data_IF_077575935748
#
_entry.id   IF_077575935748
#
_cell.length_a   1.000
_cell.length_b   1.000
_cell.length_c   1.000
_cell.angle_alpha   90.00
_cell.angle_beta   90.00
_cell.angle_gamma   90.00
#
_symmetry.space_group_name_H-M   'P 1'
#
loop_
_entity.id
_entity.type
_entity.pdbx_description
1 polymer ?
#
# COMPACT_ATOMS: atom_id res chain seq x y z
N UNK A 1 1.25 13.32 15.68
CA UNK A 1 0.72 12.40 16.45
C UNK A 1 0.64 11.46 17.35
N UNK A 2 2.03 11.84 17.80
CA UNK A 2 2.68 10.78 18.91
C UNK A 2 2.43 9.05 18.90
N UNK A 3 2.69 8.88 17.96
CA UNK A 3 3.52 7.82 17.62
C UNK A 3 5.09 7.41 17.26
N UNK A 4 5.65 6.50 18.19
CA UNK A 4 6.91 6.17 18.06
C UNK A 4 7.27 5.12 17.62
N UNK A 5 8.56 4.50 17.68
CA UNK A 5 9.27 3.14 17.61
C UNK A 5 9.31 2.54 18.47
N UNK A 6 9.39 2.80 19.36
CA UNK A 6 8.45 2.18 21.00
C UNK A 6 7.72 1.96 21.14
N UNK A 7 6.37 2.58 20.64
CA UNK A 7 4.88 2.13 20.81
C UNK A 7 4.52 0.81 19.23
N UNK A 8 5.31 1.48 18.38
CA UNK A 8 5.35 0.43 17.55
C UNK A 8 5.42 -1.39 18.26
N UNK A 9 6.53 -1.58 18.63
CA UNK A 9 7.35 -2.61 19.11
C UNK A 9 6.24 -3.09 20.58
N UNK A 10 5.85 -2.12 21.45
CA UNK A 10 4.82 -2.62 22.36
C UNK A 10 3.34 -3.31 22.29
N UNK A 11 3.67 -3.13 20.17
CA UNK A 11 2.25 -3.53 19.41
C UNK A 11 2.33 -5.03 18.88
N UNK A 12 3.88 -5.35 18.95
CA UNK A 12 4.02 -6.46 18.07
C UNK A 12 2.95 -7.85 18.12
N UNK A 13 2.63 -8.04 19.19
CA UNK A 13 2.03 -8.73 19.51
C UNK A 13 0.49 -9.28 19.59
N UNK A 14 0.44 -7.74 19.29
CA UNK A 14 -1.73 -6.77 18.38
C UNK A 14 -1.12 -7.84 16.82
N UNK A 15 -0.13 -7.14 16.42
CA UNK A 15 -0.44 -7.02 14.78
C UNK A 15 -0.32 -8.75 14.71
N UNK A 16 0.50 -9.29 15.25
CA UNK A 16 0.59 -10.88 15.30
C UNK A 16 -0.40 -11.26 15.23
N UNK A 17 -1.28 -10.84 16.14
CA UNK A 17 -2.59 -12.00 16.39
C UNK A 17 -3.73 -11.35 15.59
N UNK A 18 -3.33 -10.77 14.53
CA UNK A 18 -3.71 -10.94 13.21
C UNK A 18 -3.21 -11.14 12.11
N UNK A 19 -2.61 -12.45 12.38
CA UNK A 19 -1.73 -13.59 11.18
C UNK A 19 -0.32 -12.54 10.89
N UNK A 20 -0.79 -11.00 10.70
CA UNK A 20 0.96 -10.22 10.05
C UNK A 20 1.60 -10.97 10.44
N UNK A 21 3.17 -10.98 9.65
CA UNK A 21 4.60 -11.24 9.98
C UNK A 21 5.41 -9.98 9.06
N UNK A 22 4.92 -9.35 8.90
CA UNK A 22 5.28 -7.79 8.18
C UNK A 22 4.95 -6.77 8.81
N UNK A 23 5.72 -5.44 8.92
CA UNK A 23 5.16 -4.10 9.68
C UNK A 23 5.82 -3.14 8.68
N UNK A 24 5.28 -2.56 7.84
CA UNK A 24 5.89 -0.93 7.36
C UNK A 24 5.62 0.01 7.64
N UNK A 25 6.39 0.93 8.03
CA UNK A 25 6.72 1.88 8.25
C UNK A 25 7.25 2.84 7.45
N UNK A 26 6.44 3.76 7.54
CA UNK A 26 6.76 5.41 6.89
C UNK A 26 7.96 6.33 7.41
N UNK A 27 8.05 7.14 6.74
CA UNK A 27 9.78 7.84 6.75
C UNK A 27 9.99 8.09 8.34
N UNK A 28 11.23 8.11 8.65
CA UNK A 28 11.77 8.31 10.15
C UNK A 28 12.64 9.19 9.96
N UNK A 29 12.74 9.84 9.37
CA UNK A 29 13.39 11.32 9.18
C UNK A 29 13.27 12.20 10.21
N UNK A 30 14.31 13.24 10.80
CA UNK A 30 14.08 14.38 10.83
C UNK A 30 13.47 15.39 9.49
N UNK A 31 12.33 15.79 9.99
CA UNK A 31 11.62 16.95 9.15
C UNK A 31 10.87 17.73 9.84
N UNK A 32 9.91 18.89 8.87
CA UNK A 32 9.34 19.81 9.53
C UNK A 32 8.00 19.11 9.53
N UNK A 33 7.57 18.45 9.04
CA UNK A 33 5.75 17.73 8.81
C UNK A 33 5.86 16.95 9.90
N UNK A 34 4.70 16.50 9.67
CA UNK A 34 4.09 15.38 11.11
C UNK A 34 4.55 13.98 10.03
N UNK A 35 4.34 14.43 8.70
CA UNK A 35 3.76 12.83 7.89
C UNK A 35 5.96 12.64 7.60
N UNK A 36 6.61 13.64 7.82
CA UNK A 36 7.92 12.91 7.17
C UNK A 36 8.93 12.71 5.98
N UNK A 37 7.31 13.26 5.26
CA UNK A 37 7.92 12.83 3.55
C UNK A 37 8.78 14.37 2.82
N UNK A 38 9.31 15.52 4.08
CA UNK A 38 10.31 16.33 3.25
C UNK A 38 11.25 15.87 4.45
N UNK A 39 12.18 14.97 4.17
CA UNK A 39 13.01 14.84 5.61
C UNK A 39 14.26 16.13 4.63
N UNK A 40 14.89 16.83 6.71
CA UNK A 40 16.04 17.18 6.58
C UNK A 40 17.06 16.86 6.44
N UNK A 41 17.35 15.56 6.60
CA UNK A 41 17.93 14.74 6.89
C UNK A 41 18.27 12.45 6.77
N UNK A 42 19.08 12.00 6.16
CA UNK A 42 18.61 10.61 5.63
C UNK A 42 19.71 9.95 7.00
N UNK A 43 20.60 10.55 7.18
CA UNK A 43 21.15 9.74 8.39
C UNK A 43 21.14 9.69 9.50
N UNK A 44 19.76 10.00 10.39
CA UNK A 44 19.40 10.38 11.53
C UNK A 44 18.20 9.94 11.63
N UNK A 45 17.35 9.78 12.67
CA UNK A 45 16.24 9.46 12.60
C UNK A 45 15.38 10.53 13.38
N UNK A 46 14.43 10.97 13.49
CA UNK A 46 13.67 12.16 14.27
C UNK A 46 13.34 12.15 15.58
N UNK A 47 13.86 12.79 16.61
CA UNK A 47 14.32 12.54 18.42
C UNK A 47 12.38 12.11 18.41
N UNK A 48 11.88 12.88 17.87
CA UNK A 48 9.94 11.85 18.87
C UNK A 48 9.91 11.05 18.19
N UNK A 49 10.10 10.54 16.98
CA UNK A 49 10.10 8.65 16.71
C UNK A 49 11.17 7.97 17.47
N UNK A 50 12.46 8.07 17.94
CA UNK A 50 13.15 7.69 18.82
C UNK A 50 14.72 7.72 17.83
N UNK A 51 15.65 6.90 18.36
CA UNK A 51 16.87 6.52 18.10
C UNK A 51 17.17 5.22 17.63
N UNK A 52 18.28 5.09 16.60
CA UNK A 52 18.84 3.82 16.10
C UNK A 52 19.05 3.00 17.11
N UNK A 53 19.39 3.03 18.11
CA UNK A 53 18.63 1.92 18.99
C UNK A 53 17.65 1.55 19.13
N UNK A 54 16.65 2.40 19.27
CA UNK A 54 15.40 2.17 19.23
C UNK A 54 14.93 1.35 17.99
N UNK A 55 15.24 2.24 16.61
CA UNK A 55 14.87 1.25 15.79
C UNK A 55 15.53 -0.30 15.46
N UNK A 56 16.59 -0.68 16.05
CA UNK A 56 17.54 -1.52 15.95
C UNK A 56 16.36 -2.72 17.13
N UNK A 57 16.16 -2.02 18.32
CA UNK A 57 15.56 -2.83 19.34
C UNK A 57 14.03 -3.25 18.75
N UNK A 58 13.61 -2.67 17.64
CA UNK A 58 12.29 -2.82 17.39
C UNK A 58 12.55 -3.94 15.90
N UNK A 59 13.40 -4.03 15.24
CA UNK A 59 13.93 -4.85 14.19
C UNK A 59 14.05 -6.15 14.85
N UNK A 60 15.26 -6.31 15.93
CA UNK A 60 15.57 -7.49 16.57
C UNK A 60 14.00 -8.23 17.67
N UNK A 61 13.48 -7.28 17.86
CA UNK A 61 12.28 -7.98 18.68
C UNK A 61 10.53 -8.22 17.29
N UNK A 62 10.76 -7.79 16.59
CA UNK A 62 10.24 -8.71 14.72
C UNK A 62 10.71 -9.39 14.42
N UNK A 63 12.26 -9.65 14.09
CA UNK A 63 12.66 -10.90 14.21
C UNK A 63 12.42 -11.93 14.99
N UNK A 64 12.78 -11.60 16.56
CA UNK A 64 12.13 -12.95 17.59
C UNK A 64 10.90 -13.75 17.28
N UNK A 65 9.89 -12.43 17.01
CA UNK A 65 8.68 -12.96 16.87
C UNK A 65 8.04 -13.67 15.47
N UNK A 66 9.53 -13.66 14.48
CA UNK A 66 9.14 -14.18 13.09
C UNK A 66 8.68 -13.70 12.13
N UNK A 67 8.58 -11.52 12.29
CA UNK A 67 8.55 -10.54 11.50
C UNK A 67 9.55 -10.12 10.54
N UNK A 68 8.98 -9.39 9.66
CA UNK A 68 9.77 -8.71 9.10
C UNK A 68 9.59 -6.77 8.97
N UNK A 69 10.33 -6.18 9.05
CA UNK A 69 10.43 -4.60 8.59
C UNK A 69 10.36 -4.11 7.05
N UNK A 70 10.09 -3.26 6.68
CA UNK A 70 10.09 -2.64 5.62
C UNK A 70 10.14 -0.61 6.36
N UNK A 71 11.15 -0.27 5.52
CA UNK A 71 10.76 0.92 5.95
C UNK A 71 10.88 2.24 4.77
N UNK A 72 10.04 2.88 5.05
CA UNK A 72 10.06 4.31 3.90
C UNK A 72 11.21 4.98 3.70
N UNK A 73 11.79 5.07 2.24
CA UNK A 73 12.62 6.11 1.85
C UNK A 73 12.57 7.16 1.17
N UNK A 74 12.34 8.58 1.28
CA UNK A 74 12.45 9.63 0.72
C UNK A 74 13.36 10.04 -0.25
N UNK A 75 13.73 9.86 -1.73
CA UNK A 75 15.04 9.74 -2.18
C UNK A 75 14.76 10.55 -3.59
N UNK A 76 13.48 10.98 -3.69
CA UNK A 76 13.46 12.14 -4.69
C UNK A 76 13.54 13.56 -4.33
N UNK A 77 13.49 14.53 -2.59
CA UNK A 77 13.67 15.68 -2.51
C UNK A 77 14.03 15.77 -1.04
N UNK A 78 14.16 16.81 -0.63
CA UNK A 78 14.40 17.22 0.47
C UNK A 78 14.30 18.42 1.15
N UNK A 79 14.03 18.42 2.37
CA UNK A 79 13.51 19.32 2.87
C UNK A 79 14.30 21.18 2.50
N UNK A 80 13.54 22.03 2.61
CA UNK A 80 14.53 23.62 2.44
C UNK A 80 14.79 23.93 3.78
N UNK A 81 14.32 22.72 5.06
CA UNK A 81 15.20 23.16 6.67
C UNK A 81 16.49 21.99 6.59
N UNK A 82 17.11 20.84 5.39
CA UNK A 82 17.98 20.60 5.47
C UNK A 82 19.55 21.44 5.17
N UNK A 83 20.38 21.17 6.02
CA UNK A 83 21.36 22.20 6.37
C UNK A 83 22.47 21.91 4.85
N UNK A 84 22.02 21.06 4.25
CA UNK A 84 23.00 20.72 2.62
C UNK A 84 21.75 21.95 1.66
N UNK A 85 20.75 21.98 1.63
CA UNK A 85 20.14 23.06 0.49
C UNK A 85 20.37 23.98 1.37
N UNK A 86 20.55 24.58 2.59
CA UNK A 86 20.74 25.91 3.31
C UNK A 86 22.59 26.15 2.35
N UNK A 87 22.99 25.33 2.71
CA UNK A 87 24.91 25.20 2.16
C UNK A 87 24.85 25.61 1.10
N UNK A 88 23.80 25.35 -0.08
CA UNK A 88 24.04 25.09 -0.92
C UNK A 88 23.23 26.31 -1.84
N UNK A 89 22.63 27.11 -1.19
CA UNK A 89 22.11 28.36 -1.73
C UNK A 89 23.02 29.79 -0.99
N UNK A 90 23.38 29.80 0.20
CA UNK A 90 24.53 30.26 0.95
C UNK A 90 25.73 30.42 0.58
N UNK A 91 26.45 29.81 0.04
CA UNK A 91 27.79 29.40 -0.43
C UNK A 91 27.98 28.66 -1.40
N UNK A 92 28.43 29.87 -2.03
CA UNK A 92 28.90 29.54 -3.88
C UNK A 92 29.79 28.39 -4.29
N UNK A 93 30.50 28.34 -3.34
CA UNK A 93 31.62 27.04 -3.26
C UNK A 93 31.11 25.69 -2.56
N UNK A 94 30.29 25.50 -1.89
CA UNK A 94 29.29 24.38 -1.08
C UNK A 94 30.13 23.29 -2.22
N UNK A 95 30.25 22.26 -1.05
CA UNK A 95 29.79 20.90 -1.99
C UNK A 95 28.45 20.29 -2.37
N UNK A 96 27.31 21.13 -1.70
CA UNK A 96 25.88 20.26 -2.04
C UNK A 96 25.55 21.35 -3.05
N UNK A 97 26.06 22.24 -3.82
CA UNK A 97 25.67 23.08 -4.69
C UNK A 97 24.93 21.98 -5.64
N UNK A 98 25.21 21.06 -6.20
CA UNK A 98 24.96 20.63 -7.12
C UNK A 98 24.27 19.08 -6.78
N UNK A 99 23.78 19.48 -5.66
CA UNK A 99 22.88 17.66 -5.50
C UNK A 99 21.56 18.29 -5.96
N UNK A 100 21.35 19.14 -6.16
CA UNK A 100 19.54 20.24 -6.12
C UNK A 100 19.49 19.95 -7.99
N UNK A 101 18.77 19.43 -8.16
CA UNK A 101 17.82 19.90 -9.21
C UNK A 101 17.58 21.33 -9.79
N UNK A 102 18.12 21.41 -10.89
CA UNK A 102 17.99 23.00 -11.26
C UNK A 102 16.63 23.09 -12.47
N UNK A 103 16.09 23.85 -12.66
CA UNK A 103 15.65 24.70 -14.08
C UNK A 103 15.80 26.05 -14.07
N UNK A 104 16.60 26.37 -15.13
CA UNK A 104 17.74 27.29 -15.54
C UNK A 104 18.66 28.08 -14.07
N UNK A 105 17.99 29.29 -13.49
CA UNK A 105 18.81 29.31 -12.28
C UNK A 105 17.77 28.87 -10.81
N UNK A 106 16.64 28.65 -10.79
CA UNK A 106 15.63 28.40 -9.84
C UNK A 106 16.12 26.85 -9.63
N UNK A 107 16.29 26.26 -8.10
CA UNK A 107 16.06 25.02 -7.75
C UNK A 107 14.53 24.28 -8.05
N UNK A 108 14.58 23.23 -8.60
CA UNK A 108 13.48 22.54 -9.16
C UNK A 108 12.57 21.75 -7.69
N UNK A 109 11.16 22.31 -7.41
CA UNK A 109 10.40 21.85 -6.25
C UNK A 109 9.15 20.70 -6.71
N UNK A 110 9.30 19.55 -6.36
CA UNK A 110 7.92 18.56 -6.50
C UNK A 110 6.69 19.11 -6.27
N UNK A 111 6.22 18.92 -7.45
CA UNK A 111 4.86 19.61 -7.83
C UNK A 111 4.46 21.23 -7.47
N UNK A 112 6.00 22.02 -7.14
CA UNK A 112 5.95 23.75 -6.92
C UNK A 112 5.59 23.64 -4.93
N UNK A 113 5.91 22.44 -4.80
CA UNK A 113 6.22 22.59 -3.25
C UNK A 113 7.13 22.96 -2.47
N UNK A 114 7.53 24.71 -1.97
CA UNK A 114 8.53 25.10 -2.10
C UNK A 114 9.53 24.50 -1.33
N UNK A 115 9.23 23.43 0.18
CA UNK A 115 9.29 23.39 1.12
C UNK A 115 10.27 21.28 0.73
N UNK A 116 10.19 21.17 -0.48
CA UNK A 116 10.30 19.67 -1.62
C UNK A 116 11.33 20.03 -2.22
N UNK A 117 12.86 20.31 -2.19
CA UNK A 117 13.52 20.44 -3.35
C UNK A 117 13.83 19.06 -3.84
N UNK A 118 13.81 19.28 -5.30
CA UNK A 118 14.30 18.09 -5.82
C UNK A 118 15.99 17.43 -5.77
N UNK A 119 15.97 16.46 -5.66
CA UNK A 119 17.70 15.81 -5.40
C UNK A 119 18.27 16.05 -7.02
N UNK A 120 19.44 16.29 -7.36
CA UNK A 120 19.74 15.40 -8.53
C UNK A 120 20.04 14.00 -8.58
N UNK A 121 19.44 13.46 -9.06
CA UNK A 121 19.79 11.49 -8.86
C UNK A 121 20.83 11.21 -9.36
N UNK A 122 20.99 11.86 -10.69
CA UNK A 122 22.45 11.29 -11.53
C UNK A 122 23.76 12.04 -10.38
N UNK A 123 23.56 12.85 -9.75
CA UNK A 123 24.56 12.99 -9.02
C UNK A 123 25.44 12.30 -8.04
N UNK A 124 26.34 12.03 -8.25
CA UNK A 124 27.12 10.58 -7.99
C UNK A 124 27.44 10.76 -6.44
N UNK A 125 27.33 11.77 -5.94
CA UNK A 125 27.59 12.23 -4.02
C UNK A 125 26.28 12.22 -3.69
N UNK A 126 25.26 12.49 -4.43
CA UNK A 126 24.00 12.17 -4.27
C UNK A 126 23.45 10.75 -4.30
N UNK A 127 23.82 9.81 -4.80
CA UNK A 127 23.66 8.62 -4.79
C UNK A 127 24.43 7.69 -3.58
N UNK A 128 25.48 8.21 -3.58
CA UNK A 128 26.49 7.67 -2.68
C UNK A 128 25.88 7.77 -0.76
N UNK A 129 25.29 9.55 -0.65
CA UNK A 129 24.67 9.74 0.04
C UNK A 129 23.21 8.68 0.63
N UNK A 130 22.33 8.64 -0.77
CA UNK A 130 21.34 7.35 -0.26
C UNK A 130 21.89 6.37 -0.21
N UNK A 131 23.12 5.37 -0.62
CA UNK A 131 23.25 4.33 -0.45
C UNK A 131 23.80 3.89 0.97
N UNK A 132 24.44 5.31 1.35
CA UNK A 132 24.59 5.41 2.82
C UNK A 132 23.66 5.54 3.82
N UNK A 133 22.39 5.69 3.44
CA UNK A 133 20.94 5.61 4.00
C UNK A 133 20.56 4.01 3.79
N UNK A 134 20.58 3.60 2.56
CA UNK A 134 19.95 2.23 2.75
C UNK A 134 20.99 1.54 3.67
N UNK A 135 22.35 1.13 3.61
CA UNK A 135 23.20 0.81 4.49
C UNK A 135 22.91 0.55 5.89
N UNK A 136 22.94 2.37 6.23
CA UNK A 136 22.52 2.37 7.37
C UNK A 136 21.01 1.46 8.01
N UNK A 137 19.78 1.56 7.12
CA UNK A 137 18.79 0.85 7.54
C UNK A 137 18.96 -0.87 7.46
N UNK A 138 19.78 -1.03 6.97
CA UNK A 138 19.60 -2.87 7.19
C UNK A 138 20.72 -3.26 7.92
N UNK A 139 21.68 -2.33 8.36
CA UNK A 139 22.42 -2.98 9.01
C UNK A 139 21.74 -2.56 10.55
N UNK A 140 20.86 -1.90 10.76
CA UNK A 140 19.79 -1.47 11.67
C UNK A 140 18.77 -2.65 11.64
N UNK A 141 18.82 -4.06 10.56
CA UNK A 141 17.44 -4.32 10.60
C UNK A 141 16.50 -4.29 10.12
N UNK A 142 16.37 -3.48 8.78
CA UNK A 142 15.11 -3.08 8.21
C UNK A 142 15.41 -4.54 7.07
N UNK A 143 14.38 -4.85 5.93
CA UNK A 143 14.26 -6.38 5.63
C UNK A 143 14.03 -6.07 3.97
N UNK A 144 13.45 -4.80 4.04
CA UNK A 144 13.41 -4.20 2.88
C UNK A 144 13.17 -2.20 2.57
N UNK A 145 13.37 -1.82 2.03
CA UNK A 145 12.97 -0.67 1.75
C UNK A 145 11.68 -0.35 0.69
N UNK A 146 11.07 0.79 1.05
CA UNK A 146 9.43 1.34 -0.39
C UNK A 146 10.21 2.61 -0.61
N UNK A 147 11.12 2.54 -1.83
CA UNK A 147 11.19 4.33 -2.40
C UNK A 147 9.60 5.16 -2.91
N UNK A 148 9.46 6.05 -1.90
CA UNK A 148 8.88 6.83 -2.22
C UNK A 148 9.16 7.65 -3.96
N UNK A 149 7.77 7.76 -4.63
CA UNK A 149 7.93 8.48 -5.91
C UNK A 149 8.93 7.32 -6.65
N UNK A 150 8.47 6.08 -6.09
CA UNK A 150 9.40 5.23 -6.98
C UNK A 150 9.19 5.48 -8.81
N UNK A 151 8.16 5.27 -9.12
CA UNK A 151 7.83 5.59 -10.40
C UNK A 151 8.85 6.77 -11.30
N UNK A 152 8.94 7.34 -10.76
CA UNK A 152 9.78 9.11 -11.49
C UNK A 152 11.02 8.66 -11.36
N UNK A 153 11.86 7.75 -10.48
CA UNK A 153 13.37 7.82 -10.14
C UNK A 153 13.75 7.20 -11.50
N UNK A 154 14.94 7.43 -11.96
CA UNK A 154 15.63 7.32 -13.50
C UNK A 154 16.23 6.08 -12.72
N UNK A 155 16.32 5.22 -14.15
CA UNK A 155 16.51 4.03 -14.23
C UNK A 155 18.17 3.91 -13.46
N UNK A 156 18.90 4.65 -14.65
CA UNK A 156 20.58 4.77 -14.25
C UNK A 156 20.53 4.96 -12.54
N UNK A 157 20.01 5.99 -11.83
CA UNK A 157 19.90 5.77 -10.30
C UNK A 157 19.39 4.50 -9.79
N UNK A 158 18.02 4.18 -9.86
CA UNK A 158 18.03 2.92 -9.25
C UNK A 158 18.49 1.98 -9.72
N UNK A 159 19.66 1.65 -10.49
CA UNK A 159 20.53 0.39 -10.69
C UNK A 159 21.59 1.07 -9.96
N UNK A 160 22.04 2.45 -9.31
CA UNK A 160 23.32 2.82 -8.88
C UNK A 160 22.65 2.29 -7.33
N UNK A 161 21.37 2.93 -6.86
CA UNK A 161 21.26 2.22 -5.16
C UNK A 161 20.58 0.84 -5.14
N UNK A 162 20.54 0.32 -6.05
CA UNK A 162 20.26 -1.01 -6.41
C UNK A 162 21.76 -1.92 -6.13
N UNK A 163 22.67 -1.98 -6.13
CA UNK A 163 23.98 -2.21 -5.76
C UNK A 163 23.98 -2.48 -4.43
N UNK A 164 23.21 -2.03 -3.75
CA UNK A 164 22.60 -2.62 -1.87
C UNK A 164 22.03 -3.50 -1.71
N UNK A 165 21.37 -3.96 -2.80
CA UNK A 165 20.30 -5.11 -2.51
C UNK A 165 20.71 -6.32 -2.94
N UNK A 166 20.11 -7.39 -1.84
CA UNK A 166 20.47 -8.94 -2.17
C UNK A 166 19.47 -9.65 -2.42
N UNK A 167 19.71 -10.63 -2.28
CA UNK A 167 18.06 -11.58 -1.82
C UNK A 167 17.60 -11.88 -0.51
N UNK A 168 17.95 -11.06 0.53
CA UNK A 168 17.22 -10.95 1.81
C UNK A 168 16.68 -9.79 1.99
N UNK A 169 17.31 -8.44 1.21
CA UNK A 169 16.65 -6.76 0.94
C UNK A 169 16.38 -6.41 -0.28
N UNK A 170 15.31 -6.18 -0.27
CA UNK A 170 14.57 -5.79 -1.41
C UNK A 170 13.73 -4.35 -1.13
N UNK A 171 13.29 -4.27 -2.73
CA UNK A 171 13.37 -2.96 -2.68
C UNK A 171 11.82 -2.87 -3.46
N UNK A 172 10.87 -2.45 -2.94
CA UNK A 172 9.56 -1.99 -3.16
C UNK A 172 9.03 -0.54 -3.94
N UNK A 173 8.78 -0.23 -4.71
CA UNK A 173 8.88 1.10 -5.74
C UNK A 173 7.06 1.48 -5.50
N UNK A 174 7.15 2.78 -4.81
CA UNK A 174 5.54 3.37 -5.30
C UNK A 174 5.42 3.67 -6.74
N UNK A 175 4.47 2.79 -7.20
CA UNK A 175 3.70 3.10 -8.15
C UNK A 175 2.40 2.64 -8.18
N UNK A 176 1.28 4.17 -8.69
CA UNK A 176 0.29 4.63 -8.91
C UNK A 176 -0.20 3.84 -9.99
N UNK A 177 0.41 3.49 -11.35
CA UNK A 177 0.00 3.16 -12.53
C UNK A 177 0.66 1.37 -12.96
N UNK A 178 -0.12 0.99 -13.79
CA UNK A 178 0.46 -0.36 -14.44
C UNK A 178 2.09 -0.15 -14.70
N UNK A 179 2.62 -0.88 -13.93
CA UNK A 179 4.13 -0.82 -14.51
C UNK A 179 5.02 -1.70 -15.71
N UNK A 180 3.87 -2.43 -16.19
CA UNK A 180 3.85 -3.01 -17.61
C UNK A 180 3.95 -1.89 -18.35
N UNK A 181 3.20 -0.70 -18.04
CA UNK A 181 2.68 -0.11 -19.23
C UNK A 181 3.43 0.94 -19.56
N UNK A 182 3.71 2.06 -18.33
CA UNK A 182 4.86 3.09 -18.33
C UNK A 182 5.98 2.42 -17.82
N UNK A 183 5.96 2.00 -17.32
CA UNK A 183 7.52 1.93 -16.03
C UNK A 183 8.36 0.28 -16.09
N UNK A 184 7.93 0.08 -17.65
CA UNK A 184 8.34 -1.81 -17.58
C UNK A 184 10.24 -2.19 -17.57
N UNK A 185 10.79 -0.50 -17.55
CA UNK A 185 12.16 -1.21 -17.52
C UNK A 185 12.17 -1.30 -15.84
N UNK A 186 11.53 -0.64 -15.31
CA UNK A 186 12.02 -0.77 -13.57
C UNK A 186 11.42 -2.46 -13.24
N UNK A 187 10.66 -3.05 -13.32
CA UNK A 187 10.09 -4.43 -13.17
C UNK A 187 10.80 -5.70 -14.26
N UNK A 188 11.38 -5.23 -15.83
CA UNK A 188 11.80 -6.28 -16.27
C UNK A 188 13.26 -5.90 -16.33
N UNK A 189 13.89 -4.99 -15.89
CA UNK A 189 15.66 -4.63 -15.74
C UNK A 189 15.82 -5.13 -14.16
N UNK A 190 15.21 -5.40 -13.69
CA UNK A 190 15.18 -5.78 -11.85
C UNK A 190 15.78 -4.46 -10.95
N UNK A 191 15.21 -3.45 -11.47
CA UNK A 191 15.61 -2.04 -10.98
C UNK A 191 14.94 -2.25 -9.62
N UNK A 192 13.49 -2.29 -9.63
CA UNK A 192 12.37 -2.95 -8.72
C UNK A 192 12.08 -4.23 -8.42
N UNK A 193 12.70 -4.79 -6.71
CA UNK A 193 11.71 -6.18 -7.30
C UNK A 193 10.75 -6.69 -7.03
N UNK A 194 10.19 -5.71 -6.33
CA UNK A 194 8.42 -5.08 -6.47
C UNK A 194 8.08 -4.00 -6.32
N UNK A 195 6.39 -3.78 -6.93
CA UNK A 195 5.70 -2.46 -6.68
C UNK A 195 4.37 -2.51 -5.43
N UNK A 196 4.37 -1.01 -5.29
CA UNK A 196 2.54 -1.24 -4.62
C UNK A 196 1.74 -1.05 -5.82
N UNK A 197 0.55 -1.74 -6.13
CA UNK A 197 -0.15 -2.63 -6.99
C UNK A 197 -1.88 -1.66 -6.26
N UNK A 198 -1.64 -0.15 -6.68
CA UNK A 198 -2.39 0.32 -6.83
C UNK A 198 -3.67 0.48 -7.63
N UNK A 199 -3.10 0.06 -8.91
CA UNK A 199 -3.77 -0.37 -9.90
C UNK A 199 -5.00 -1.38 -9.26
N UNK A 200 -4.65 -2.59 -8.89
CA UNK A 200 -5.76 -3.84 -8.08
C UNK A 200 -6.36 -3.15 -7.01
N UNK A 201 -5.99 -1.89 -5.80
CA UNK A 201 -7.00 -1.70 -4.98
C UNK A 201 -8.11 -0.34 -5.68
N UNK A 202 -7.93 -0.11 -6.71
CA UNK A 202 -9.01 0.44 -7.48
C UNK A 202 -9.83 -0.18 -8.16
N UNK A 203 -9.43 -1.01 -8.75
CA UNK A 203 -10.50 -1.92 -9.46
C UNK A 203 -10.97 -3.10 -8.77
N UNK A 204 -10.30 -3.39 -7.30
CA UNK A 204 -11.35 -4.27 -6.40
C UNK A 204 -12.13 -3.72 -6.33
N UNK A 205 -11.80 -2.00 -5.43
CA UNK A 205 -12.54 -1.38 -4.37
C UNK A 205 -14.06 -1.03 -5.27
N UNK A 206 -13.52 -0.43 -6.55
CA UNK A 206 -14.61 -0.29 -7.54
C UNK A 206 -15.92 -1.33 -7.96
N UNK A 207 -14.99 -2.56 -7.99
CA UNK A 207 -15.96 -3.37 -8.33
C UNK A 207 -17.17 -4.25 -7.36
N UNK A 208 -16.24 -4.08 -5.73
CA UNK A 208 -16.90 -4.17 -4.89
C UNK A 208 -17.76 -3.39 -4.53
N UNK A 209 -17.88 -1.77 -4.52
CA UNK A 209 -18.19 -0.98 -4.42
C UNK A 209 -19.74 -0.60 -5.56
N UNK A 210 -19.40 -0.31 -6.94
CA UNK A 210 -20.11 0.11 -7.73
C UNK A 210 -20.31 -1.39 -8.76
N UNK A 211 -19.38 -2.50 -8.83
CA UNK A 211 -20.07 -3.04 -9.88
C UNK A 211 -19.11 -3.23 -11.57
N UNK A 212 -18.01 -2.70 -11.46
CA UNK A 212 -17.15 -2.18 -12.53
C UNK A 212 -16.07 -3.36 -12.52
N UNK A 213 -17.12 -4.68 -13.57
CA UNK A 213 -16.38 -5.72 -13.72
C UNK A 213 -15.61 -5.47 -14.94
N UNK A 214 -15.30 -4.42 -15.96
CA UNK A 214 -14.87 -5.08 -16.62
C UNK A 214 -13.13 -3.98 -16.67
N UNK A 215 -13.36 -3.14 -15.50
CA UNK A 215 -12.39 -2.57 -15.18
C UNK A 215 -11.07 -3.77 -14.13
N UNK A 216 -12.19 -4.88 -13.07
CA UNK A 216 -11.98 -5.14 -12.67
C UNK A 216 -10.85 -7.04 -12.99
N UNK A 217 -11.57 -7.28 -14.35
CA UNK A 217 -11.09 -8.60 -15.14
C UNK A 217 -9.80 -7.60 -16.23
N UNK A 218 -9.79 -6.63 -16.85
CA UNK A 218 -8.69 -6.20 -17.09
C UNK A 218 -7.80 -6.19 -16.70
N UNK A 219 -7.33 -5.53 -15.21
CA UNK A 219 -6.65 -5.52 -14.54
C UNK A 219 -6.02 -7.01 -14.24
N UNK A 220 -6.54 -7.66 -13.34
CA UNK A 220 -6.26 -9.03 -13.18
C UNK A 220 -5.92 -9.64 -14.45
N UNK A 221 -6.12 -9.44 -15.44
CA UNK A 221 -5.58 -10.33 -16.55
C UNK A 221 -4.40 -9.52 -16.49
N UNK A 222 -3.95 -8.30 -16.66
CA UNK A 222 -2.80 -7.13 -16.62
C UNK A 222 -1.82 -7.86 -15.38
N UNK A 223 -2.22 -7.87 -14.40
CA UNK A 223 -0.92 -8.78 -13.50
C UNK A 223 -0.16 -9.84 -13.69
N UNK A 224 -0.85 -11.20 -15.03
CA UNK A 224 -0.66 -11.79 -15.69
C UNK A 224 0.90 -11.39 -16.05
N UNK A 225 0.42 -10.23 -17.17
CA UNK A 225 2.06 -9.73 -17.54
C UNK A 225 3.24 -9.67 -16.68
N UNK A 226 3.16 -9.15 -15.55
CA UNK A 226 4.24 -9.21 -14.75
C UNK A 226 5.36 -10.44 -14.89
N UNK A 227 6.94 -10.41 -14.46
CA UNK A 227 7.77 -11.11 -14.31
C UNK A 227 6.78 -11.62 -13.52
N UNK A 228 7.08 -13.30 -13.23
CA UNK A 228 6.67 -13.92 -11.81
C UNK A 228 7.12 -13.77 -10.82
N UNK A 229 8.30 -13.60 -10.38
CA UNK A 229 9.23 -13.06 -9.13
C UNK A 229 8.72 -11.81 -8.40
N UNK A 230 8.50 -10.99 -9.69
CA UNK A 230 7.99 -9.30 -9.29
C UNK A 230 6.33 -9.45 -8.95
N UNK A 231 5.22 -10.51 -9.80
CA UNK A 231 4.31 -10.40 -9.70
C UNK A 231 3.46 -11.48 -8.05
N UNK A 232 4.59 -12.10 -7.89
CA UNK A 232 4.16 -12.61 -6.78
C UNK A 232 4.50 -12.16 -5.56
N UNK A 233 6.02 -11.11 -5.50
CA UNK A 233 5.84 -9.82 -4.86
C UNK A 233 5.28 -8.65 -4.62
N UNK A 234 4.08 -8.68 -5.63
CA UNK A 234 3.57 -7.13 -5.85
C UNK A 234 2.90 -6.98 -4.28
N UNK A 235 3.07 -5.75 -3.41
CA UNK A 235 2.38 -4.85 -2.36
C UNK A 235 0.93 -4.43 -2.45
N UNK A 236 -0.17 -5.60 -2.34
CA UNK A 236 -1.82 -5.48 -2.75
C UNK A 236 -1.96 -4.63 -1.42
N UNK A 237 -1.73 -3.45 -1.83
CA UNK A 237 -2.63 -2.52 -0.72
C UNK A 237 -4.02 -2.53 -0.29
N UNK A 238 -4.26 -2.36 0.87
CA UNK A 238 -6.32 -2.14 0.59
C UNK A 238 -5.92 -0.96 0.72
N UNK A 239 -5.42 0.31 1.35
CA UNK A 239 -5.18 1.51 1.64
C UNK A 239 -4.00 1.57 2.31
N UNK A 240 -3.93 3.17 2.30
CA UNK A 240 -2.35 3.59 2.51
C UNK A 240 -3.00 5.30 3.23
N UNK A 241 -1.31 5.63 3.52
CA UNK A 241 -1.43 6.83 4.21
C UNK A 241 -2.38 8.01 3.38
N UNK A 242 -2.01 7.51 2.00
CA UNK A 242 -2.54 8.82 0.87
C UNK A 242 -3.85 8.74 0.09
N UNK A 243 -4.46 7.61 0.56
CA UNK A 243 -5.87 7.37 0.06
C UNK A 243 -6.71 7.40 1.28
N UNK A 244 -8.07 7.47 1.09
CA UNK A 244 -9.03 7.70 2.11
C UNK A 244 -8.93 5.78 2.86
N UNK A 245 -9.62 5.55 3.81
CA UNK A 245 -9.47 4.39 4.31
C UNK A 245 -10.10 3.41 3.34
N UNK A 246 -10.27 2.36 3.25
CA UNK A 246 -10.41 1.23 2.61
C UNK A 246 -11.95 1.36 3.06
N UNK A 247 -12.83 1.28 3.77
CA UNK A 247 -13.77 1.68 3.75
C UNK A 247 -14.45 2.58 3.94
N UNK A 248 -14.35 4.00 4.27
CA UNK A 248 -14.75 4.94 2.99
C UNK A 248 -14.53 5.23 1.85
N UNK A 249 -13.59 4.45 0.72
CA UNK A 249 -13.68 4.49 -0.21
C UNK A 249 -14.74 3.45 -0.69
N UNK A 250 -15.33 2.14 0.10
CA UNK A 250 -16.44 1.58 -0.23
C UNK A 250 -17.65 2.21 0.19
N UNK A 251 -17.56 3.00 1.45
CA UNK A 251 -19.23 3.37 1.29
C UNK A 251 -19.30 4.53 1.90
N UNK A 252 -18.18 5.62 2.05
CA UNK A 252 -18.02 6.73 2.36
C UNK A 252 -18.79 7.82 1.10
N UNK A 253 -19.50 9.03 1.41
CA UNK A 253 -19.93 9.99 0.67
C UNK A 253 -19.04 10.49 -0.13
N UNK A 254 -19.32 11.24 -1.55
CA UNK A 254 -18.65 11.90 -2.41
C UNK A 254 -17.51 11.19 -2.90
N UNK A 255 -17.52 9.90 -2.82
CA UNK A 255 -16.14 8.84 -3.52
C UNK A 255 -17.23 8.80 -5.11
N UNK A 256 -16.48 9.07 -6.20
CA UNK A 256 -16.48 9.40 -7.81
C UNK A 256 -15.88 7.70 -8.10
N UNK A 257 -17.31 6.97 -8.44
CA UNK A 257 -16.93 5.89 -9.53
C UNK A 257 -16.42 6.10 -11.24
N UNK A 258 -16.46 7.28 -11.59
CA UNK A 258 -16.50 8.11 -12.80
C UNK A 258 -15.17 8.99 -13.28
N UNK A 259 -14.55 8.83 -11.75
CA UNK A 259 -12.89 9.78 -12.20
C UNK A 259 -12.07 9.33 -13.01
N UNK A 260 -12.42 10.15 -13.83
CA UNK A 260 -10.89 9.99 -15.34
C UNK A 260 -9.53 10.42 -15.08
N UNK A 261 -9.38 10.94 -13.85
CA UNK A 261 -7.88 11.69 -12.83
C UNK A 261 -7.80 10.79 -12.28
N UNK A 262 -7.53 9.77 -12.05
CA UNK A 262 -6.83 8.85 -10.58
C UNK A 262 -7.52 7.47 -10.12
N UNK A 263 -8.31 7.77 -9.52
CA UNK A 263 -8.76 6.52 -9.02
C UNK A 263 -9.97 6.82 -7.96
N UNK A 264 -10.34 5.66 -7.30
CA UNK A 264 -11.68 5.44 -6.70
C UNK A 264 -11.43 6.60 -5.67
N UNK A 265 -10.39 6.81 -4.89
CA UNK A 265 -9.95 8.03 -3.90
C UNK A 265 -9.85 9.04 -4.31
N UNK A 266 -10.25 9.40 -5.61
CA UNK A 266 -10.71 10.51 -5.51
C UNK A 266 -12.45 10.94 -5.38
N UNK A 267 -12.39 11.84 -4.46
CA UNK A 267 -13.89 12.66 -4.16
C UNK A 267 -14.59 13.45 -5.42
N UNK A 268 -15.47 13.16 -5.95
CA UNK A 268 -15.95 14.09 -6.14
C UNK A 268 -16.66 15.26 -5.86
N UNK A 269 -15.96 16.33 -5.69
CA UNK A 269 -16.41 17.62 -4.98
C UNK A 269 -17.34 18.81 -5.56
N UNK A 270 -18.68 19.31 -4.80
CA UNK A 270 -19.22 20.18 -5.49
C UNK A 270 -18.34 21.33 -5.58
N UNK A 271 -17.36 21.37 -4.43
CA UNK A 271 -16.31 22.68 -4.43
C UNK A 271 -15.07 23.01 -5.77
N UNK A 272 -14.92 21.35 -6.46
CA UNK A 272 -14.31 21.44 -7.63
C UNK A 272 -15.20 22.67 -8.54
N UNK A 273 -14.81 23.39 -8.79
CA UNK A 273 -15.55 24.81 -9.59
C UNK A 273 -14.56 24.50 -11.01
N UNK A 274 -14.87 25.02 -11.68
CA UNK A 274 -13.89 24.96 -13.41
C UNK A 274 -12.71 26.11 -12.84
N UNK A 275 -12.98 26.99 -12.02
CA UNK A 275 -11.79 28.33 -11.97
C UNK A 275 -11.02 27.49 -11.07
N UNK A 276 -10.97 26.66 -10.10
CA UNK A 276 -10.04 26.07 -8.96
C UNK A 276 -10.65 25.31 -7.68
N UNK A 277 -9.83 25.04 -7.38
CA UNK A 277 -10.40 23.74 -5.81
C UNK A 277 -10.51 24.95 -4.70
N UNK A 278 -11.47 24.66 -4.06
CA UNK A 278 -11.57 24.98 -2.99
C UNK A 278 -10.97 24.68 -2.07
N UNK A 279 -9.87 24.40 -1.69
CA UNK A 279 -9.62 23.99 -0.44
C UNK A 279 -9.87 23.92 0.65
N UNK A 280 -10.74 24.96 1.52
CA UNK A 280 -11.09 25.03 2.26
C UNK A 280 -12.55 24.26 2.67
N UNK A 281 -13.26 24.65 1.26
CA UNK A 281 -14.88 23.72 1.12
C UNK A 281 -14.47 22.24 1.07
N UNK A 282 -13.08 22.11 0.80
CA UNK A 282 -13.02 19.96 0.46
C UNK A 282 -12.67 19.66 1.82
N UNK A 283 -11.68 20.26 2.72
CA UNK A 283 -10.84 20.01 3.75
C UNK A 283 -12.71 20.37 5.05
N UNK A 284 -13.54 20.94 4.64
CA UNK A 284 -14.69 21.03 5.67
C UNK A 284 -15.53 20.09 5.61
N UNK A 285 -15.68 19.50 3.77
CA UNK A 285 -16.79 17.88 3.71
C UNK A 285 -16.12 16.96 4.34
N UNK A 286 -14.33 16.79 4.12
CA UNK A 286 -14.00 15.78 4.87
C UNK A 286 -14.06 15.41 6.20
N UNK A 287 -13.63 16.80 6.85
CA UNK A 287 -14.20 16.79 8.40
C UNK A 287 -15.84 16.32 8.67
N UNK A 288 -16.81 16.90 8.25
CA UNK A 288 -17.81 16.68 8.35
C UNK A 288 -18.35 15.41 8.34
N UNK A 289 -17.70 14.50 7.19
CA UNK A 289 -17.96 13.04 6.57
C UNK A 289 -16.98 12.11 7.22
N UNK A 290 -16.15 12.78 8.43
CA UNK A 290 -15.18 11.50 8.82
C UNK A 290 -15.60 10.27 9.60
N UNK A 291 -16.72 10.24 9.84
CA UNK A 291 -17.65 9.26 10.74
C UNK A 291 -18.53 8.73 9.64
N UNK A 292 -18.44 7.46 9.43
CA UNK A 292 -19.62 6.41 8.51
C UNK A 292 -20.78 6.10 9.86
N UNK A 293 -21.64 6.50 8.99
CA UNK A 293 -22.87 6.31 9.96
C UNK A 293 -23.59 5.05 9.94
N UNK A 294 -23.97 4.90 11.45
CA UNK A 294 -24.18 3.22 12.02
C UNK A 294 -25.24 2.85 10.95
N UNK A 295 -26.06 3.41 10.42
CA UNK A 295 -27.04 2.48 9.54
C UNK A 295 -25.97 1.79 8.55
N UNK A 296 -24.96 2.85 7.73
CA UNK A 296 -24.13 2.09 6.84
C UNK A 296 -23.05 1.18 7.49
N UNK A 297 -22.69 0.91 8.21
CA UNK A 297 -21.23 0.62 9.30
C UNK A 297 -21.63 -0.64 8.64
N UNK A 298 -22.82 -1.76 8.85
CA UNK A 298 -22.93 -2.99 8.33
C UNK A 298 -22.68 -3.28 7.20
N UNK A 299 -22.82 -2.79 6.38
CA UNK A 299 -22.82 -2.88 4.91
C UNK A 299 -21.57 -2.70 4.84
N UNK A 300 -21.08 -1.75 5.30
CA UNK A 300 -19.28 -1.68 5.08
C UNK A 300 -18.75 -2.46 5.21
N UNK A 301 -18.50 -2.91 6.76
CA UNK A 301 -18.25 -4.24 7.38
C UNK A 301 -18.03 -5.53 6.07
N UNK A 302 -19.32 -6.03 6.13
CA UNK A 302 -19.51 -6.96 4.62
C UNK A 302 -19.04 -6.55 3.41
N UNK A 303 -19.21 -5.35 2.34
CA UNK A 303 -18.16 -4.84 1.61
C UNK A 303 -16.73 -5.13 1.70
N UNK A 304 -16.26 -4.70 2.98
CA UNK A 304 -14.92 -4.75 3.69
C UNK A 304 -14.04 -6.38 3.51
N UNK A 305 -14.74 -7.02 3.75
CA UNK A 305 -14.84 -8.48 4.40
C UNK A 305 -14.48 -8.92 2.66
N UNK A 306 -15.34 -8.60 2.08
CA UNK A 306 -15.23 -9.44 0.22
C UNK A 306 -14.04 -8.34 -0.14
N UNK A 307 -13.67 -7.25 -0.04
CA UNK A 307 -12.66 -6.53 -0.69
C UNK A 307 -11.33 -7.45 -0.22
N UNK A 308 -11.08 -7.43 1.67
CA UNK A 308 -9.65 -8.13 1.86
C UNK A 308 -9.62 -9.75 1.07
N UNK A 309 -11.25 -10.59 1.62
CA UNK A 309 -11.06 -11.79 0.61
C UNK A 309 -10.24 -11.67 -0.48
N UNK A 310 -10.70 -10.57 -1.48
CA UNK A 310 -9.81 -10.82 -3.02
C UNK A 310 -8.43 -10.24 -2.77
N UNK A 311 -8.26 -9.32 -1.90
CA UNK A 311 -6.46 -8.99 -1.79
C UNK A 311 -5.78 -10.34 -1.28
N UNK A 312 -6.25 -11.32 -0.21
CA UNK A 312 -5.97 -12.46 0.34
C UNK A 312 -5.46 -13.40 -0.84
N UNK A 313 -6.29 -13.26 -2.01
CA UNK A 313 -5.92 -14.05 -3.15
C UNK A 313 -5.30 -14.01 -4.42
N UNK A 314 -5.34 -12.81 -4.80
CA UNK A 314 -4.34 -12.21 -5.91
C UNK A 314 -3.17 -12.50 -5.64
N UNK A 315 -2.44 -12.87 -7.05
CA UNK A 315 -0.83 -12.64 -7.08
C UNK A 315 -0.32 -11.51 -5.91
N UNK A 316 0.71 -11.82 -5.29
CA UNK A 316 1.54 -10.62 -4.07
C UNK A 316 1.38 -10.75 -3.20
N UNK A 317 1.30 -9.92 -1.93
CA UNK A 317 1.73 -9.89 -0.80
C UNK A 317 0.48 -8.74 -0.23
N UNK A 318 -0.87 -8.82 0.74
CA UNK A 318 -1.40 -8.34 1.19
C UNK A 318 -1.38 -7.36 1.99
N UNK A 319 -1.30 -6.18 2.04
CA UNK A 319 -1.03 -5.38 2.90
C UNK A 319 -2.32 -4.10 3.36
N UNK A 320 -2.47 -4.30 4.60
CA UNK A 320 -3.43 -3.93 5.54
C UNK A 320 -2.88 -2.64 6.05
N UNK A 321 -3.78 -1.49 5.65
CA UNK A 321 -3.18 0.23 6.62
C UNK A 321 -4.00 -0.20 7.80
N UNK A 322 -3.23 0.50 9.02
CA UNK A 322 -3.71 0.37 10.35
C UNK A 322 -4.97 0.97 10.47
N UNK A 323 -5.62 0.60 11.31
CA UNK A 323 -7.24 0.64 11.39
C UNK A 323 -8.27 0.18 10.46
N UNK A 324 -7.85 -0.69 10.00
CA UNK A 324 -8.36 -1.47 8.90
C UNK A 324 -9.63 -2.48 9.79
N UNK A 325 -8.64 -3.06 10.56
CA UNK A 325 -9.29 -3.99 11.84
C UNK A 325 -10.55 -3.85 12.54
N UNK A 326 -10.05 -2.15 12.73
CA UNK A 326 -11.68 -1.33 13.27
C UNK A 326 -12.82 -0.92 12.53
N UNK A 327 -12.44 -1.27 10.90
CA UNK A 327 -13.19 -0.37 10.18
C UNK A 327 -13.26 0.81 10.14
N UNK A 328 -11.71 1.66 10.47
CA UNK A 328 -12.16 3.02 10.63
C UNK A 328 -12.19 3.76 9.63
N UNK A 329 -12.84 4.97 9.17
CA UNK A 329 -13.19 6.15 8.52
C UNK A 329 -11.64 6.74 8.32
N UNK A 330 -11.78 6.85 6.75
CA UNK A 330 -10.62 8.65 7.20
C UNK A 330 -10.79 8.84 5.76
N UNK A 331 -10.39 10.28 5.41
CA UNK A 331 -10.74 10.81 4.03
C UNK A 331 -9.85 11.01 3.70
N UNK A 332 -8.95 11.78 2.45
CA UNK A 332 -7.42 12.05 2.70
C UNK A 332 -6.79 12.50 3.49
N UNK A 333 -5.30 12.38 3.19
CA UNK A 333 -4.92 13.09 4.58
C UNK A 333 -4.78 14.41 4.85
N UNK A 334 -5.17 14.78 6.30
CA UNK A 334 -4.49 14.30 7.03
C UNK A 334 -5.77 13.14 8.00
N UNK A 335 -6.83 12.75 7.40
CA UNK A 335 -7.98 12.60 8.39
C UNK A 335 -7.30 10.74 8.60
N UNK A 336 -6.79 9.66 7.27
CA UNK A 336 -6.44 8.00 7.30
C UNK A 336 -5.41 8.39 8.19
N UNK A 337 -4.70 9.36 8.80
CA UNK A 337 -2.95 9.20 9.68
C UNK A 337 -3.37 9.65 10.84
N UNK A 338 -4.80 9.27 11.37
CA UNK A 338 -5.27 10.28 12.64
C UNK A 338 -4.84 8.70 13.77
N UNK A 339 -4.38 9.26 15.45
CA UNK A 339 -3.45 7.98 15.98
C UNK A 339 -4.89 6.97 16.37
N UNK A 340 -4.23 5.80 15.99
CA UNK A 340 -5.04 4.31 15.83
C UNK A 340 -5.10 4.29 17.16
N UNK A 341 -6.65 4.03 17.52
CA UNK A 341 -7.05 3.08 18.38
C UNK A 341 -7.03 1.83 18.61
N UNK A 342 -5.92 0.84 19.32
CA UNK A 342 -6.02 -0.70 19.61
C UNK A 342 -7.11 -1.32 20.51
N UNK A 343 -7.42 -2.05 20.11
CA UNK A 343 -9.06 -2.47 20.79
C UNK A 343 -8.63 -4.19 20.44
N UNK A 344 -8.47 -4.88 21.73
CA UNK A 344 -8.83 -6.11 21.58
C UNK A 344 -10.11 -6.82 20.80
N UNK A 345 -10.57 -6.09 21.38
CA UNK A 345 -12.12 -6.35 20.52
C UNK A 345 -12.30 -6.11 18.98
N UNK A 346 -11.36 -5.62 18.04
CA UNK A 346 -11.37 -5.00 16.65
C UNK A 346 -12.31 -5.95 15.94
N UNK A 347 -13.41 -5.32 15.25
CA UNK A 347 -14.47 -5.54 14.39
C UNK A 347 -13.83 -7.02 13.36
N UNK A 348 -12.99 -6.73 12.59
CA UNK A 348 -12.02 -7.42 11.96
C UNK A 348 -10.92 -8.25 12.47
N UNK A 349 -10.43 -8.38 13.39
CA UNK A 349 -9.87 -9.24 13.95
C UNK A 349 -9.43 -10.07 13.73
N UNK A 350 -10.49 -11.53 14.04
CA UNK A 350 -10.53 -12.84 14.19
C UNK A 350 -10.68 -12.73 12.18
N UNK A 351 -11.28 -12.09 11.83
CA UNK A 351 -11.32 -12.01 10.03
C UNK A 351 -9.87 -12.23 9.44
N UNK A 352 -9.21 -11.22 9.81
CA UNK A 352 -7.74 -11.03 9.40
C UNK A 352 -6.48 -12.36 9.40
N UNK A 353 -7.43 -12.39 10.92
CA UNK A 353 -6.45 -13.88 11.35
C UNK A 353 -6.81 -15.11 10.60
N UNK A 354 -8.30 -15.30 10.57
CA UNK A 354 -8.20 -16.53 9.42
C UNK A 354 -7.71 -16.14 8.13
N UNK A 355 -8.34 -15.47 7.36
CA UNK A 355 -7.53 -15.11 6.24
C UNK A 355 -6.31 -15.59 5.93
N UNK A 356 -5.53 -14.57 7.16
CA UNK A 356 -3.87 -15.20 7.24
C UNK A 356 -3.28 -16.26 7.30
N UNK A 357 -4.43 -17.18 8.01
CA UNK A 357 -4.16 -18.99 8.09
C UNK A 357 -4.51 -19.43 7.03
N UNK A 358 -5.60 -19.15 6.43
CA UNK A 358 -6.15 -19.57 4.88
C UNK A 358 -5.10 -20.08 4.05
N UNK A 359 -4.47 -18.40 3.79
CA UNK A 359 -3.06 -18.02 3.26
C UNK A 359 -1.74 -18.82 3.60
N UNK A 360 -1.83 -18.70 4.58
CA UNK A 360 -0.41 -19.61 5.37
C UNK A 360 -0.35 -21.77 4.32
N UNK A 361 -1.99 -21.80 4.97
CA UNK A 361 -1.59 -23.05 4.70
C UNK A 361 -1.87 -23.60 3.26
N UNK A 362 -1.94 -22.49 2.47
CA UNK A 362 -2.61 -22.46 0.80
C UNK A 362 -0.85 -21.82 0.20
N UNK A 363 0.09 -21.63 0.91
CA UNK A 363 0.92 -20.95 0.38
C UNK A 363 1.70 -21.28 -0.90
N UNK A 364 1.39 -22.85 -1.35
CA UNK A 364 2.09 -23.09 -2.51
C UNK A 364 1.22 -22.60 -3.45
N UNK A 365 0.13 -22.61 -3.71
CA UNK A 365 -0.55 -22.24 -4.60
C UNK A 365 -0.77 -20.75 -4.76
N UNK A 366 -0.84 -20.10 -3.29
CA UNK A 366 -1.21 -18.69 -3.37
C UNK A 366 -0.01 -17.62 -3.66
N UNK A 367 0.68 -18.21 -3.33
CA UNK A 367 2.47 -17.45 -3.52
C UNK A 367 2.84 -17.64 -4.77
N UNK A 368 2.74 -18.69 -5.27
CA UNK A 368 3.82 -19.39 -6.45
C UNK A 368 2.69 -19.59 -7.75
N UNK A 369 1.56 -20.19 -7.46
CA UNK A 369 0.47 -20.54 -8.58
C UNK A 369 0.54 -19.37 -9.63
N UNK A 370 -0.25 -19.75 -10.63
CA UNK A 370 -0.80 -18.85 -11.69
C UNK A 370 -2.27 -18.21 -11.56
N UNK A 371 -2.90 -17.72 -12.33
CA UNK A 371 -3.78 -17.12 -11.66
C UNK A 371 -5.03 -17.05 -12.76
N UNK A 372 -6.12 -17.00 -12.74
CA UNK A 372 -7.03 -16.43 -14.32
C UNK A 372 -8.41 -16.21 -13.34
N UNK A 373 -8.88 -15.47 -14.28
CA UNK A 373 -10.63 -14.85 -13.89
C UNK A 373 -11.26 -15.99 -14.70
N UNK A 374 -12.11 -16.91 -14.20
CA UNK A 374 -13.10 -17.97 -14.53
C UNK A 374 -14.37 -17.12 -15.03
N UNK A 375 -14.90 -15.59 -14.22
CA UNK A 375 -15.58 -15.60 -14.51
C UNK A 375 -15.96 -13.84 -13.66
N UNK A 376 -16.23 -13.18 -14.74
CA UNK A 376 -16.36 -11.74 -13.98
C UNK A 376 -17.55 -10.94 -14.60
N UNK A 377 -18.25 -10.61 -13.39
CA UNK A 377 -19.05 -9.48 -14.29
C UNK A 377 -19.45 -8.60 -13.31
N UNK A 378 -20.60 -7.79 -12.94
CA UNK A 378 -21.17 -6.72 -11.91
C UNK A 378 -21.49 -7.34 -10.91
N UNK A 379 -21.87 -9.01 -10.97
CA UNK A 379 -22.31 -9.73 -9.63
C UNK A 379 -21.35 -10.54 -9.11
N UNK A 380 -20.84 -11.14 -10.12
CA UNK A 380 -19.95 -12.09 -9.64
C UNK A 380 -18.36 -12.29 -10.26
N UNK A 381 -17.43 -12.35 -9.05
CA UNK A 381 -15.99 -12.88 -9.36
C UNK A 381 -15.93 -14.85 -9.13
N UNK A 382 -15.68 -15.15 -10.18
CA UNK A 382 -15.04 -16.06 -9.72
C UNK A 382 -13.45 -16.29 -10.31
N UNK A 383 -12.75 -16.76 -9.05
CA UNK A 383 -10.80 -16.02 -9.85
C UNK A 383 -10.49 -17.32 -8.97
N UNK A 384 -9.64 -17.91 -10.04
CA UNK A 384 -8.68 -19.09 -9.35
C UNK A 384 -7.42 -19.03 -9.40
N UNK A 385 -6.13 -19.43 -8.62
CA UNK A 385 -5.02 -19.55 -8.44
C UNK A 385 -4.87 -21.22 -8.75
N UNK A 386 -4.18 -21.73 -9.19
CA UNK A 386 -3.53 -22.67 -9.61
C UNK A 386 -2.05 -22.99 -9.87
N UNK A 387 -1.64 -24.56 -9.63
CA UNK A 387 -0.33 -24.84 -9.93
C UNK A 387 -0.65 -26.16 -10.83
N UNK A 388 0.35 -27.21 -11.47
CA UNK A 388 0.12 -28.39 -12.02
C UNK A 388 -0.75 -29.39 -11.23
N UNK A 389 -0.55 -28.63 -9.86
CA UNK A 389 -1.12 -30.35 -8.45
C UNK A 389 -2.49 -29.67 -8.07
N UNK A 390 -2.42 -28.27 -7.74
CA UNK A 390 -3.46 -27.66 -6.93
C UNK A 390 -4.51 -26.50 -7.32
N UNK A 391 -5.49 -26.52 -7.10
CA UNK A 391 -6.33 -25.37 -7.41
C UNK A 391 -7.05 -24.30 -6.59
N UNK A 392 -6.76 -23.42 -6.35
CA UNK A 392 -7.26 -22.41 -5.27
C UNK A 392 -8.42 -21.70 -5.83
N UNK A 393 -9.92 -22.51 -5.69
CA UNK A 393 -11.34 -21.36 -6.25
C UNK A 393 -11.58 -20.34 -5.13
N UNK A 394 -11.43 -19.26 -5.63
CA UNK A 394 -12.24 -18.12 -4.93
C UNK A 394 -13.34 -17.65 -5.71
N UNK A 395 -14.88 -17.31 -4.38
CA UNK A 395 -15.71 -17.07 -5.61
C UNK A 395 -16.41 -16.09 -4.95
N UNK A 396 -16.81 -14.89 -5.27
CA UNK A 396 -17.20 -13.59 -4.19
C UNK A 396 -18.34 -13.41 -4.94
N UNK A 397 -19.40 -13.00 -4.13
CA UNK A 397 -20.92 -12.65 -4.67
C UNK A 397 -20.63 -11.03 -3.96
N UNK A 398 -20.86 -10.01 -4.76
CA UNK A 398 -21.04 -8.62 -4.36
C UNK A 398 -22.72 -8.07 -4.19
N UNK A 399 -23.55 -8.89 -4.87
CA UNK A 399 -24.68 -8.62 -4.49
C UNK A 399 -25.05 -8.01 -3.40
N UNK A 400 -26.50 -7.70 -3.36
CA UNK A 400 -27.18 -7.64 -1.74
C UNK A 400 -28.49 -8.95 -1.49
N UNK A 401 -28.20 -10.12 -2.44
CA UNK A 401 -28.85 -11.19 -2.22
C UNK A 401 -28.36 -12.09 -2.44
N UNK A 402 -28.19 -13.53 -2.19
CA UNK A 402 -27.69 -14.70 -2.02
C UNK A 402 -27.46 -15.50 -3.79
N UNK A 403 -26.53 -16.39 -3.78
CA UNK A 403 -26.66 -16.79 -5.11
C UNK A 403 -25.95 -17.81 -4.98
N UNK A 404 -26.69 -18.55 -5.94
CA UNK A 404 -26.37 -20.27 -5.65
C UNK A 404 -25.64 -20.50 -7.14
N UNK A 405 -24.28 -20.85 -6.31
CA UNK A 405 -23.35 -22.03 -6.99
C UNK A 405 -23.58 -22.64 -8.18
N UNK A 406 -23.87 -22.66 -9.51
CA UNK A 406 -23.72 -23.59 -9.85
C UNK A 406 -22.92 -24.11 -10.82
N UNK A 407 -22.82 -25.78 -10.56
CA UNK A 407 -21.50 -26.43 -11.18
C UNK A 407 -20.08 -25.89 -10.57
N UNK A 408 -20.07 -25.89 -9.20
CA UNK A 408 -18.77 -25.80 -8.51
C UNK A 408 -17.80 -27.00 -8.94
N UNK A 409 -18.12 -28.24 -8.90
CA UNK A 409 -17.57 -29.33 -9.16
C UNK A 409 -17.23 -30.09 -8.07
N UNK A 410 -17.60 -31.44 -8.49
CA UNK A 410 -17.37 -32.73 -7.16
C UNK A 410 -16.17 -32.69 -6.30
N UNK A 411 -15.23 -32.52 -6.94
CA UNK A 411 -13.65 -32.29 -6.34
C UNK A 411 -12.90 -31.27 -5.35
N UNK A 412 -13.88 -29.96 -5.30
CA UNK A 412 -13.43 -28.74 -4.66
C UNK A 412 -14.53 -29.10 -3.31
N UNK A 413 -12.95 -28.71 -2.43
CA UNK A 413 -13.70 -29.07 -0.96
C UNK A 413 -14.04 -27.13 -0.14
N UNK A 414 -14.43 -27.23 0.14
CA UNK A 414 -14.85 -25.67 0.93
C UNK A 414 -13.75 -25.33 1.86
N UNK A 415 -13.07 -24.49 2.16
CA UNK A 415 -11.90 -24.57 2.75
C UNK A 415 -12.15 -23.08 3.58
N UNK A 416 -12.95 -22.00 3.21
CA UNK A 416 -13.62 -20.81 4.32
C UNK A 416 -14.77 -20.52 3.25
N UNK A 417 -15.45 -19.87 4.30
CA UNK A 417 -16.61 -18.73 4.13
C UNK A 417 -17.38 -18.83 5.15
N UNK A 418 -18.10 -17.33 5.70
CA UNK A 418 -18.83 -16.97 6.79
C UNK A 418 -20.38 -17.30 6.65
N UNK A 419 -20.49 -17.23 4.84
CA UNK A 419 -21.77 -17.38 4.86
C UNK A 419 -21.88 -18.71 3.69
N UNK A 420 -21.64 -19.86 3.89
CA UNK A 420 -21.89 -20.49 2.84
C UNK A 420 -22.59 -21.43 3.38
N UNK A 421 -23.37 -21.86 2.45
CA UNK A 421 -24.40 -23.59 2.80
C UNK A 421 -25.44 -23.85 1.89
N UNK A 422 -25.31 -25.31 1.15
CA UNK A 422 -26.02 -25.48 0.37
C UNK A 422 -25.80 -25.35 -1.17
N UNK A 423 -24.31 -24.89 -1.24
CA UNK A 423 -24.35 -24.45 -2.56
C UNK A 423 -24.39 -22.59 -2.73
N UNK A 424 -24.96 -21.98 -1.77
CA UNK A 424 -25.81 -20.85 -1.42
C UNK A 424 -24.23 -20.22 -1.00
N UNK A 425 -24.35 -18.77 -1.67
CA UNK A 425 -22.71 -17.93 -1.44
C UNK A 425 -23.72 -16.87 -0.56
N UNK A 426 -24.03 -16.31 0.47
CA UNK A 426 -24.64 -14.91 0.96
C UNK A 426 -24.10 -13.12 0.57
N UNK A 427 -25.16 -12.53 0.81
CA UNK A 427 -25.20 -11.49 0.39
C UNK A 427 -24.04 -10.52 0.41
N UNK A 428 -22.78 -10.19 -0.41
CA UNK A 428 -21.56 -9.41 0.25
C UNK A 428 -20.66 -10.46 0.47
N UNK A 429 -20.55 -12.10 0.22
CA UNK A 429 -19.96 -12.96 0.56
C UNK A 429 -18.98 -13.38 -0.50
N UNK A 430 -18.11 -14.32 0.41
CA UNK A 430 -17.68 -15.24 -0.43
C UNK A 430 -16.83 -16.44 -0.20
N UNK A 431 -16.55 -17.76 -0.61
CA UNK A 431 -16.46 -18.69 -0.79
C UNK A 431 -14.99 -19.23 -1.06
N UNK A 432 -13.91 -19.95 -0.18
CA UNK A 432 -12.88 -20.46 -1.10
C UNK A 432 -13.14 -22.21 -1.04
N UNK A 433 -12.38 -22.31 -2.05
CA UNK A 433 -12.67 -24.08 -2.40
C UNK A 433 -11.10 -24.28 -2.62
N UNK A 434 -10.52 -25.88 -2.26
CA UNK A 434 -9.33 -26.15 -2.74
C UNK A 434 -9.74 -27.20 -3.53
N UNK A 435 -9.12 -27.65 -4.62
CA UNK A 435 -8.96 -29.06 -5.28
C UNK A 435 -7.45 -29.78 -5.39
#
# INVERSE_FOLDING_TARGET
>A
YGGNLQGIREKIQYIKSMGFDTVYITPIYPSKTYHHYDPCELLEIDPMLGTWEDFKNLALELKKNGMYMINDCVFNHMSNCSEFFKSAVSDKNSPYRNWFAKDGDNYRTWYGFKDMIELDKMNKDVQEYHKKSIKKLKENGADAIRLDLGEILPSGYLTSIGEEKDNEFIFFNEMWGLATHRYDSQIFNKEADSVMNYPATDAILRWVRYGNAELLKYILEELNKYPKEVRNRLLNIVSTHDTPTAITMLIGEGMNPDSYTGGIWDIEAPWRKPEGFDTYGFRKFEAENDSIPKEKLHLGIKKLKLALGIFYVIPGIPSVFMGTENAESGYKDPFPRKPMIFRDTAILKNFLFNLSQVRKENLNVLAQGDARVRRCNDSLLDYERYTEKNSFRAIYNRTNRPILLENLGADYKLIFSEEFKAGIIGANQFAYFIK
#
